data_IF_342610651890
#
_entry.id   IF_342610651890
#
_cell.length_a   1.000
_cell.length_b   1.000
_cell.length_c   1.000
_cell.angle_alpha   90.00
_cell.angle_beta   90.00
_cell.angle_gamma   90.00
#
_symmetry.space_group_name_H-M   'P 1'
#
loop_
_entity.id
_entity.type
_entity.pdbx_description
1 polymer ?
#
# COMPACT_ATOMS: atom_id res chain seq x y z
N UNK A 1 19.18 8.40 -84.02
CA UNK A 1 18.13 7.58 -83.45
C UNK A 1 17.87 7.82 -82.00
N UNK A 2 17.16 8.57 -81.17
CA UNK A 2 17.19 8.97 -80.48
C UNK A 2 16.79 8.35 -78.95
N UNK A 3 17.68 8.25 -77.91
CA UNK A 3 17.87 6.64 -76.19
C UNK A 3 17.66 8.21 -75.35
N UNK A 4 16.33 7.84 -75.02
CA UNK A 4 15.82 8.70 -74.28
C UNK A 4 16.50 8.51 -72.41
N UNK A 5 16.66 9.05 -71.88
CA UNK A 5 17.42 9.01 -70.55
C UNK A 5 16.63 9.18 -69.60
N UNK A 6 15.92 8.36 -69.00
CA UNK A 6 14.86 8.54 -67.59
C UNK A 6 15.73 8.74 -66.22
N UNK A 7 15.23 9.58 -65.74
CA UNK A 7 16.04 10.21 -64.49
C UNK A 7 15.39 8.95 -62.97
N UNK A 8 16.01 8.57 -62.11
CA UNK A 8 15.58 7.41 -61.02
C UNK A 8 16.13 8.33 -59.97
N UNK A 9 14.49 8.82 -59.56
CA UNK A 9 14.21 9.35 -58.80
C UNK A 9 14.44 8.42 -57.29
N UNK A 10 15.87 8.74 -56.52
CA UNK A 10 16.37 8.72 -55.44
C UNK A 10 15.54 8.84 -53.97
N UNK A 11 14.19 8.39 -53.32
CA UNK A 11 13.41 8.69 -52.51
C UNK A 11 14.72 8.30 -51.33
N UNK A 12 14.88 9.25 -51.06
CA UNK A 12 16.06 9.10 -49.30
C UNK A 12 14.91 8.85 -48.26
N UNK A 13 14.31 8.08 -48.23
CA UNK A 13 13.59 7.76 -46.57
C UNK A 13 14.26 7.81 -45.34
N UNK A 14 13.89 9.33 -44.74
CA UNK A 14 14.74 9.62 -43.14
C UNK A 14 13.57 8.94 -42.39
N UNK A 15 13.99 7.70 -41.90
CA UNK A 15 13.81 7.27 -40.53
C UNK A 15 13.67 7.66 -39.62
N UNK A 16 12.88 8.93 -39.13
CA UNK A 16 13.56 9.45 -38.07
C UNK A 16 12.88 8.64 -36.91
N UNK A 17 14.05 7.99 -36.09
CA UNK A 17 13.94 7.15 -34.70
C UNK A 17 13.81 8.20 -33.74
N UNK A 18 13.11 8.58 -32.94
CA UNK A 18 12.55 9.42 -32.36
C UNK A 18 13.45 8.56 -31.07
N UNK A 19 14.62 8.87 -30.71
CA UNK A 19 15.26 8.27 -29.42
C UNK A 19 14.30 8.90 -28.33
N UNK A 20 13.39 8.18 -27.82
CA UNK A 20 12.99 8.63 -26.13
C UNK A 20 14.00 8.56 -25.38
N UNK A 21 14.64 9.21 -25.41
CA UNK A 21 15.91 9.85 -23.98
C UNK A 21 14.91 10.06 -22.48
N UNK A 22 14.65 8.47 -22.17
CA UNK A 22 14.32 9.04 -20.97
C UNK A 22 15.38 9.03 -19.90
N UNK A 23 15.27 10.56 -19.21
CA UNK A 23 16.14 11.17 -18.72
C UNK A 23 17.23 10.17 -17.33
N UNK A 24 18.15 9.98 -17.83
CA UNK A 24 19.12 8.62 -16.77
C UNK A 24 18.83 9.49 -15.05
N UNK A 25 19.15 10.66 -15.39
CA UNK A 25 19.09 11.55 -14.32
C UNK A 25 17.80 11.36 -13.05
N UNK A 26 16.48 11.20 -14.16
CA UNK A 26 15.64 11.30 -12.73
C UNK A 26 15.17 10.17 -11.90
N UNK A 27 15.79 8.99 -12.93
CA UNK A 27 16.48 7.51 -11.93
C UNK A 27 17.17 7.31 -10.94
N UNK A 28 18.30 7.94 -11.37
CA UNK A 28 19.77 8.21 -10.02
C UNK A 28 18.92 9.35 -9.29
N UNK A 29 17.96 10.23 -9.13
CA UNK A 29 17.46 11.23 -8.18
C UNK A 29 16.22 10.47 -7.47
N UNK A 30 15.61 9.59 -7.77
CA UNK A 30 14.50 8.72 -7.50
C UNK A 30 15.32 7.63 -6.61
N UNK A 31 16.12 6.68 -6.82
CA UNK A 31 17.13 5.69 -6.09
C UNK A 31 17.65 6.25 -5.14
N UNK A 32 17.91 7.71 -5.10
CA UNK A 32 18.52 8.09 -3.53
C UNK A 32 17.29 9.02 -3.12
N UNK A 33 16.97 9.54 -3.46
CA UNK A 33 16.06 10.22 -2.04
C UNK A 33 14.63 9.56 -1.34
N UNK A 34 14.35 8.32 -2.40
CA UNK A 34 13.34 7.40 -1.61
C UNK A 34 13.74 6.61 -1.16
N UNK A 35 15.14 5.98 -0.85
CA UNK A 35 16.07 4.61 -0.31
C UNK A 35 15.37 4.85 1.16
N UNK A 36 15.54 5.38 1.96
CA UNK A 36 15.07 5.89 3.30
C UNK A 36 13.13 5.61 3.49
N UNK A 37 12.50 6.01 2.79
CA UNK A 37 11.36 5.72 2.55
C UNK A 37 10.84 4.13 2.30
N UNK A 38 11.30 3.77 0.94
CA UNK A 38 11.56 2.18 0.59
C UNK A 38 11.79 1.92 1.61
N UNK A 39 12.82 1.77 2.47
CA UNK A 39 13.10 1.27 3.51
C UNK A 39 12.62 0.83 4.98
N UNK A 40 11.36 2.10 5.12
CA UNK A 40 10.36 2.65 6.10
C UNK A 40 8.92 1.74 5.82
N UNK A 41 8.56 1.66 4.76
CA UNK A 41 7.56 1.01 3.68
C UNK A 41 7.60 -0.44 3.57
N UNK A 42 8.78 -1.20 3.75
CA UNK A 42 9.19 -2.30 3.90
C UNK A 42 8.96 -2.94 5.72
N UNK A 43 9.59 -2.10 5.91
CA UNK A 43 8.96 -2.10 7.28
C UNK A 43 7.85 -2.25 8.10
N UNK A 44 7.09 -1.37 7.71
CA UNK A 44 5.98 -1.00 7.43
C UNK A 44 4.98 -2.54 7.29
N UNK A 45 4.87 -2.49 5.74
CA UNK A 45 3.93 -4.05 5.84
C UNK A 45 4.50 -5.21 5.87
N UNK A 46 6.41 -5.69 6.80
CA UNK A 46 6.49 -6.62 7.30
C UNK A 46 5.56 -6.52 8.96
N UNK A 47 5.71 -5.13 9.43
CA UNK A 47 4.44 -5.25 10.45
C UNK A 47 3.18 -4.87 10.59
N UNK A 48 2.76 -5.56 9.43
CA UNK A 48 1.20 -5.97 8.63
C UNK A 48 0.48 -4.42 9.17
N UNK A 49 0.93 -3.10 8.72
CA UNK A 49 0.62 -2.13 8.94
C UNK A 49 -0.45 -1.83 7.87
N UNK A 50 -1.22 -2.35 6.89
CA UNK A 50 -1.68 -2.13 6.28
C UNK A 50 -3.07 -2.79 6.88
N UNK A 51 -3.05 -4.09 7.58
CA UNK A 51 -3.97 -4.33 8.55
C UNK A 51 -3.96 -3.55 9.93
N UNK A 52 -3.00 -3.00 10.36
CA UNK A 52 -2.91 -2.94 12.03
C UNK A 52 -3.00 -1.48 12.09
N UNK A 53 -2.85 -0.61 10.98
CA UNK A 53 -2.60 1.23 11.03
C UNK A 53 -3.27 1.29 9.79
N UNK A 54 -4.66 1.11 9.27
CA UNK A 54 -4.69 1.33 7.72
C UNK A 54 -4.81 2.71 7.36
N UNK A 55 -5.29 3.55 8.48
CA UNK A 55 -4.78 5.10 7.91
C UNK A 55 -3.68 5.80 7.67
N UNK A 56 -2.65 5.41 8.98
CA UNK A 56 -1.49 5.83 8.81
C UNK A 56 -1.07 5.20 7.44
N UNK A 57 -0.66 3.89 7.27
CA UNK A 57 -0.43 3.73 6.27
C UNK A 57 -0.83 3.91 4.72
N UNK A 58 -2.11 4.16 4.33
CA UNK A 58 -3.38 4.51 3.44
C UNK A 58 -2.30 5.62 3.04
N UNK A 59 -2.22 7.13 4.19
CA UNK A 59 -1.77 8.12 4.29
C UNK A 59 0.11 8.22 3.31
N UNK A 60 0.39 7.43 4.06
CA UNK A 60 1.67 6.75 3.89
C UNK A 60 1.96 6.84 2.43
N UNK A 61 1.13 5.81 1.87
CA UNK A 61 1.21 5.60 0.18
C UNK A 61 0.74 6.83 -0.40
N UNK A 62 -0.30 7.59 -0.11
CA UNK A 62 -0.42 9.13 -0.85
C UNK A 62 0.34 9.59 -0.90
N UNK A 63 0.96 9.82 0.29
CA UNK A 63 2.30 11.18 0.26
C UNK A 63 3.17 9.98 -0.50
N UNK A 64 3.63 8.74 -0.60
CA UNK A 64 4.56 7.94 -1.62
C UNK A 64 4.78 8.51 -3.41
N UNK A 65 2.96 8.21 -3.48
CA UNK A 65 2.82 8.32 -4.44
C UNK A 65 3.02 9.67 -5.59
N UNK A 66 2.45 11.03 -4.57
CA UNK A 66 2.44 12.51 -4.49
C UNK A 66 4.42 12.46 -4.80
N UNK A 67 5.23 12.17 -4.07
CA UNK A 67 6.16 11.87 -4.44
C UNK A 67 6.97 11.83 -5.26
N UNK A 68 6.63 10.44 -6.09
CA UNK A 68 6.71 9.81 -7.38
C UNK A 68 6.31 10.36 -8.48
N UNK A 69 5.10 11.51 -8.80
CA UNK A 69 4.56 12.25 -9.60
C UNK A 69 5.40 13.90 -9.57
N UNK A 70 6.03 14.04 -8.41
CA UNK A 70 6.74 14.96 -8.24
C UNK A 70 8.41 14.89 -9.04
N UNK A 71 8.93 13.79 -8.68
CA UNK A 71 9.96 13.24 -9.29
C UNK A 71 9.44 13.21 -10.37
N UNK A 72 8.59 12.78 -11.32
CA UNK A 72 8.40 12.52 -12.42
C UNK A 72 8.68 13.99 -13.33
N UNK A 73 7.90 15.12 -12.58
CA UNK A 73 8.16 16.24 -13.28
C UNK A 73 8.88 17.10 -13.07
N UNK A 74 10.49 16.54 -12.28
CA UNK A 74 11.22 17.22 -12.13
C UNK A 74 11.76 18.25 -11.31
N UNK A 75 10.84 18.04 -10.19
CA UNK A 75 10.29 18.71 -8.91
C UNK A 75 10.88 17.82 -7.70
N UNK A 76 11.91 17.78 -7.35
CA UNK A 76 12.95 17.45 -6.30
C UNK A 76 12.75 17.77 -4.87
N UNK A 77 12.32 19.15 -4.80
CA UNK A 77 12.27 19.94 -3.50
C UNK A 77 10.44 19.14 -3.04
N UNK A 78 9.69 19.12 -3.94
CA UNK A 78 8.55 18.75 -3.38
C UNK A 78 8.43 17.63 -3.27
N UNK A 79 8.95 16.37 -3.89
CA UNK A 79 9.50 15.40 -3.75
C UNK A 79 9.67 15.03 -2.28
N UNK A 80 11.06 15.69 -2.15
CA UNK A 80 11.54 15.21 -0.60
C UNK A 80 10.27 15.92 0.58
N UNK A 81 9.57 17.04 0.51
CA UNK A 81 8.63 17.09 1.38
C UNK A 81 7.39 16.06 1.11
N UNK A 82 6.90 15.68 0.30
CA UNK A 82 6.01 14.25 0.05
C UNK A 82 6.42 13.49 0.68
N UNK A 83 8.07 12.36 0.29
CA UNK A 83 8.53 11.54 1.33
C UNK A 83 8.47 11.76 2.77
N UNK A 84 8.83 13.08 3.65
CA UNK A 84 9.25 13.75 4.13
C UNK A 84 7.84 13.13 5.31
N UNK A 85 7.02 13.60 4.52
CA UNK A 85 5.27 13.14 5.17
C UNK A 85 5.08 11.78 4.90
N UNK A 86 5.17 11.03 4.34
CA UNK A 86 5.09 9.58 3.89
C UNK A 86 6.08 8.97 5.06
N UNK A 87 7.35 9.35 4.91
CA UNK A 87 8.14 8.40 6.62
C UNK A 87 7.04 8.96 7.97
N UNK A 88 6.93 10.21 7.87
CA UNK A 88 6.21 10.54 9.46
C UNK A 88 4.98 9.22 9.42
N UNK A 89 4.13 9.36 8.53
CA UNK A 89 3.31 8.52 8.55
C UNK A 89 3.68 7.24 9.05
N UNK A 90 4.72 6.57 7.91
CA UNK A 90 4.98 4.97 8.21
C UNK A 90 5.15 4.99 9.61
N UNK A 91 6.33 6.08 10.23
CA UNK A 91 6.73 5.56 11.63
C UNK A 91 5.66 5.68 12.53
N UNK A 92 4.51 6.61 12.76
CA UNK A 92 3.19 6.19 13.31
C UNK A 92 2.43 4.72 12.76
N UNK A 93 2.24 4.46 11.50
CA UNK A 93 1.99 3.16 11.01
C UNK A 93 2.46 1.99 12.14
N UNK A 94 4.18 2.00 11.99
CA UNK A 94 4.68 0.86 12.32
C UNK A 94 4.58 1.14 14.47
N UNK A 95 4.51 2.19 15.11
CA UNK A 95 4.17 2.59 16.52
C UNK A 95 2.43 1.78 16.88
N UNK A 96 1.84 2.49 15.86
CA UNK A 96 0.33 1.72 16.02
C UNK A 96 0.21 0.31 15.62
N UNK A 97 1.03 -0.21 14.97
CA UNK A 97 0.80 -1.72 14.60
C UNK A 97 1.45 -2.59 16.02
N UNK A 98 2.51 -2.17 16.13
CA UNK A 98 3.35 -2.75 17.28
C UNK A 98 2.16 -2.41 18.88
N UNK A 99 1.48 -1.08 18.98
CA UNK A 99 0.38 -1.38 19.68
C UNK A 99 -0.59 -2.41 19.76
N UNK A 100 -1.04 -2.25 18.64
CA UNK A 100 -2.51 -3.13 18.02
C UNK A 100 -1.74 -4.47 18.10
N UNK A 101 -0.71 -4.83 18.11
CA UNK A 101 -0.65 -6.14 18.18
C UNK A 101 -0.53 -6.71 19.81
N UNK A 102 -0.14 -6.22 20.72
CA UNK A 102 -0.32 -6.30 21.80
C UNK A 102 -2.17 -6.26 22.06
N UNK A 103 -2.54 -5.40 21.64
CA UNK A 103 -3.81 -4.86 22.47
C UNK A 103 -4.87 -5.80 21.86
N UNK A 104 -4.29 -6.17 20.57
CA UNK A 104 -5.61 -7.42 19.57
C UNK A 104 -5.20 -8.49 19.25
N UNK A 105 -4.48 -9.24 20.26
CA UNK A 105 -3.86 -10.54 20.61
C UNK A 105 -5.04 -11.56 19.94
N UNK A 106 -6.00 -11.64 21.11
CA UNK A 106 -6.75 -12.26 20.91
C UNK A 106 -7.35 -12.29 19.72
N UNK A 107 -8.27 -11.01 19.00
CA UNK A 107 -9.04 -11.28 17.77
C UNK A 107 -8.12 -11.31 16.91
N UNK A 108 -6.08 -11.01 16.90
CA UNK A 108 -5.66 -11.63 15.34
C UNK A 108 -5.86 -13.00 15.77
N UNK A 109 -5.86 -13.86 16.81
CA UNK A 109 -5.65 -15.18 16.80
C UNK A 109 -6.93 -15.61 16.49
N UNK A 110 -8.27 -15.12 16.59
CA UNK A 110 -9.43 -15.20 15.92
C UNK A 110 -9.43 -15.52 14.74
N UNK A 111 -9.09 -14.25 14.41
CA UNK A 111 -9.02 -14.02 12.72
C UNK A 111 -8.41 -14.98 12.27
N UNK A 112 -6.81 -15.27 12.35
CA UNK A 112 -6.12 -16.60 11.88
C UNK A 112 -6.78 -17.51 11.54
N UNK A 113 -7.49 -18.17 12.82
CA UNK A 113 -8.22 -19.37 12.90
C UNK A 113 -9.63 -19.60 11.99
N UNK A 114 -10.36 -18.10 11.74
CA UNK A 114 -11.09 -17.94 11.28
C UNK A 114 -10.82 -18.31 9.54
N UNK A 115 -9.57 -17.94 9.47
CA UNK A 115 -8.90 -17.95 7.79
C UNK A 115 -8.48 -18.80 7.74
N UNK A 116 -7.89 -20.36 8.70
CA UNK A 116 -7.91 -21.70 7.99
C UNK A 116 -9.14 -21.90 8.02
N UNK A 117 -10.28 -21.86 8.76
CA UNK A 117 -11.42 -22.72 8.59
C UNK A 117 -12.30 -22.16 7.46
N UNK A 118 -11.77 -21.23 6.27
CA UNK A 118 -12.13 -20.68 5.19
C UNK A 118 -13.44 -19.84 5.54
N UNK A 119 -13.50 -19.50 6.65
CA UNK A 119 -14.78 -18.82 6.86
C UNK A 119 -15.51 -17.52 5.74
N UNK A 120 -14.71 -16.81 5.40
CA UNK A 120 -15.14 -15.82 4.40
C UNK A 120 -15.38 -16.34 3.18
N UNK A 121 -15.54 -17.44 2.85
CA UNK A 121 -16.12 -18.67 2.13
C UNK A 121 -16.90 -18.72 2.35
N UNK A 122 -17.35 -19.64 3.45
CA UNK A 122 -18.31 -20.42 3.70
C UNK A 122 -19.35 -19.65 4.59
N UNK A 123 -18.59 -18.89 5.75
CA UNK A 123 -19.22 -17.24 6.29
C UNK A 123 -19.75 -16.34 5.85
N UNK A 124 -19.51 -15.45 5.04
CA UNK A 124 -18.91 -14.44 4.42
C UNK A 124 -20.02 -13.29 5.14
N UNK A 125 -21.07 -13.42 5.56
CA UNK A 125 -21.60 -12.36 6.43
C UNK A 125 -20.68 -12.28 7.72
N UNK A 126 -21.14 -13.06 8.66
CA UNK A 126 -20.29 -13.33 10.00
C UNK A 126 -18.63 -12.64 10.20
N UNK A 127 -18.04 -13.34 8.98
CA UNK A 127 -16.63 -12.60 8.23
C UNK A 127 -16.21 -11.06 8.26
N UNK A 128 -17.35 -10.61 7.15
CA UNK A 128 -17.62 -9.35 7.29
C UNK A 128 -17.54 -8.36 8.20
N UNK A 129 -18.86 -9.01 9.12
CA UNK A 129 -18.93 -8.32 10.65
C UNK A 129 -17.66 -7.90 11.45
N UNK A 130 -16.66 -9.41 11.14
CA UNK A 130 -15.81 -9.35 12.26
C UNK A 130 -14.51 -8.08 11.62
N UNK A 131 -14.79 -8.37 10.77
CA UNK A 131 -13.48 -6.97 9.45
C UNK A 131 -13.98 -5.53 9.75
N UNK A 132 -15.46 -5.78 9.61
CA UNK A 132 -15.64 -4.15 10.35
C UNK A 132 -15.15 -3.52 12.08
N UNK A 133 -15.72 -4.71 12.36
CA UNK A 133 -15.30 -4.08 14.00
C UNK A 133 -13.69 -4.57 13.99
N UNK A 134 -13.28 -5.38 13.74
CA UNK A 134 -11.41 -5.31 13.66
C UNK A 134 -11.06 -3.82 13.03
N UNK A 135 -11.86 -3.54 11.57
CA UNK A 135 -11.05 -2.32 11.24
C UNK A 135 -11.46 -0.88 12.01
N UNK A 136 -12.58 -1.21 12.86
CA UNK A 136 -13.00 -0.24 13.50
C UNK A 136 -12.10 0.29 14.97
N UNK A 137 -11.28 -1.40 15.03
CA UNK A 137 -10.54 -1.01 16.20
C UNK A 137 -9.60 -0.33 15.79
N UNK A 138 -8.90 -1.11 14.70
CA UNK A 138 -7.47 -0.36 14.38
C UNK A 138 -7.36 0.98 14.08
N UNK A 139 -8.42 1.13 13.19
CA UNK A 139 -8.98 2.81 13.38
C UNK A 139 -8.71 3.69 14.41
N UNK A 140 -9.67 2.99 15.50
CA UNK A 140 -9.94 4.05 17.03
C UNK A 140 -8.59 3.78 17.70
N UNK A 141 -7.71 3.33 17.50
CA UNK A 141 -6.32 3.01 18.57
C UNK A 141 -5.64 3.74 17.74
N UNK A 142 -5.58 4.18 16.34
CA UNK A 142 -4.73 5.31 15.64
C UNK A 142 -4.99 6.86 15.59
N UNK A 143 -6.28 6.78 16.62
CA UNK A 143 -6.91 8.00 17.12
C UNK A 143 -6.61 7.64 18.57
N UNK A 144 -5.97 7.08 18.90
CA UNK A 144 -5.41 7.05 20.51
C UNK A 144 -6.69 6.91 21.61
N UNK A 145 -7.72 6.30 20.70
CA UNK A 145 -8.79 5.56 21.88
C UNK A 145 -8.95 4.26 22.26
N UNK A 146 -8.12 4.02 22.92
CA UNK A 146 -7.20 2.88 23.14
C UNK A 146 -8.40 2.00 24.06
N UNK A 147 -9.26 2.24 25.02
CA UNK A 147 -10.55 1.83 25.54
C UNK A 147 -11.78 1.29 24.82
N UNK A 148 -12.32 1.99 23.65
CA UNK A 148 -12.80 2.25 22.23
C UNK A 148 -12.34 1.13 21.65
N UNK A 149 -10.82 1.16 21.26
CA UNK A 149 -10.14 0.12 20.50
C UNK A 149 -10.43 -1.08 20.65
N UNK A 150 -10.06 -1.49 22.06
CA UNK A 150 -10.22 -3.15 23.00
C UNK A 150 -11.50 -3.59 22.88
N UNK A 151 -12.71 -2.58 23.03
CA UNK A 151 -14.15 -3.08 22.98
C UNK A 151 -14.61 -3.54 21.76
N UNK A 152 -13.99 -2.54 20.18
CA UNK A 152 -14.13 -3.23 19.42
C UNK A 152 -13.49 -4.32 18.48
N UNK A 153 -12.07 -4.29 19.32
CA UNK A 153 -11.65 -5.67 19.04
C UNK A 153 -11.72 -6.77 19.60
N UNK A 154 -12.53 -6.67 21.07
CA UNK A 154 -13.36 -8.07 21.95
C UNK A 154 -14.59 -8.25 20.78
N UNK A 155 -15.56 -7.37 20.04
CA UNK A 155 -16.85 -8.03 19.45
C UNK A 155 -15.97 -8.20 18.12
N UNK A 156 -14.79 -8.07 17.65
CA UNK A 156 -14.40 -8.63 16.51
C UNK A 156 -14.14 -10.11 16.75
N UNK A 157 -13.58 -10.49 17.80
CA UNK A 157 -13.22 -11.59 18.53
C UNK A 157 -14.08 -12.67 18.38
N UNK A 158 -15.16 -12.08 18.87
CA UNK A 158 -17.11 -13.17 19.10
C UNK A 158 -17.30 -13.20 17.74
N UNK A 159 -17.12 -12.39 16.67
CA UNK A 159 -17.58 -12.60 15.20
C UNK A 159 -16.87 -13.67 14.90
N UNK A 160 -15.11 -13.57 15.00
CA UNK A 160 -14.49 -14.32 14.27
C UNK A 160 -14.97 -16.07 14.90
N UNK A 161 -14.83 -15.96 16.21
CA UNK A 161 -15.48 -17.24 16.62
C UNK A 161 -16.71 -17.97 16.47
N UNK A 162 -17.26 -17.12 16.14
CA UNK A 162 -18.34 -17.42 15.74
C UNK A 162 -19.24 -17.81 13.62
N UNK A 163 -17.91 -17.54 13.33
CA UNK A 163 -17.90 -17.40 11.97
C UNK A 163 -17.00 -18.86 11.21
N UNK A 164 -15.45 -18.85 12.72
CA UNK A 164 -15.13 -20.41 12.41
C UNK A 164 -15.89 -21.51 12.58
N UNK A 165 -16.79 -21.52 14.00
CA UNK A 165 -17.47 -22.09 14.55
C UNK A 165 -18.75 -22.88 13.35
N UNK A 166 -19.28 -21.90 12.91
CA UNK A 166 -20.25 -21.86 11.98
C UNK A 166 -19.25 -22.58 10.66
N UNK A 167 -18.20 -22.25 9.71
CA UNK A 167 -17.24 -22.90 8.45
C UNK A 167 -17.05 -24.25 8.98
N UNK A 168 -17.17 -24.43 10.36
CA UNK A 168 -16.35 -25.75 10.33
C UNK A 168 -17.41 -26.85 10.66
N UNK A 169 -19.02 -26.32 10.34
CA UNK A 169 -20.08 -27.38 10.62
C UNK A 169 -20.83 -27.45 8.99
N UNK A 170 -20.26 -26.83 8.36
CA UNK A 170 -20.71 -26.59 7.08
C UNK A 170 -20.10 -27.72 6.02
#
# INVERSE_FOLDING_TARGET
>A
MTAILRPTARFCAILCLALVMVPVHAQDIRTTIFKNTDALMEQAKAARAELLSPKNFAAAQDAYKEADKHVAAGRADRAEKSLASADQSLRKALEASKLAEVTFERALKARAATEVANAAKYEPELWAKAEDQFNDATTRLEGGNVDKAQASAKKASGYYDDAELAAIKT
#
